data_IF_067363510964
#
_entry.id   IF_067363510964
#
_cell.length_a   1.000
_cell.length_b   1.000
_cell.length_c   1.000
_cell.angle_alpha   90.00
_cell.angle_beta   90.00
_cell.angle_gamma   90.00
#
_symmetry.space_group_name_H-M   'P 1'
#
loop_
_entity.id
_entity.type
_entity.pdbx_description
1 polymer ?
#
# COMPACT_ATOMS: atom_id res chain seq x y z
N UNK A 1 -0.59 -58.35 -18.54
CA UNK A 1 -1.53 -57.26 -17.35
C UNK A 1 -0.91 -56.00 -18.23
N UNK A 2 -1.54 -54.92 -18.86
CA UNK A 2 -2.85 -54.51 -18.81
C UNK A 2 -3.57 -54.12 -17.86
N UNK A 3 -4.04 -53.27 -17.48
CA UNK A 3 -5.13 -52.16 -18.13
C UNK A 3 -4.91 -51.00 -17.48
N UNK A 4 -4.97 -49.73 -18.17
CA UNK A 4 -5.13 -48.42 -18.30
C UNK A 4 -5.81 -47.50 -17.51
N UNK A 5 -5.49 -46.48 -17.37
CA UNK A 5 -6.15 -44.92 -17.53
C UNK A 5 -7.60 -44.95 -17.21
N UNK A 6 -8.25 -44.34 -16.07
CA UNK A 6 -9.04 -43.45 -15.63
C UNK A 6 -9.00 -41.77 -16.22
N UNK A 7 -10.18 -41.88 -16.91
CA UNK A 7 -10.50 -40.55 -17.62
C UNK A 7 -12.31 -39.80 -17.43
N UNK A 8 -12.03 -39.08 -16.81
CA UNK A 8 -13.02 -37.58 -16.71
C UNK A 8 -13.04 -36.95 -18.11
N UNK A 9 -14.49 -37.63 -19.02
CA UNK A 9 -15.33 -37.54 -19.66
C UNK A 9 -16.68 -37.32 -19.50
N UNK A 10 -17.09 -36.16 -19.40
CA UNK A 10 -18.56 -35.70 -19.83
C UNK A 10 -18.81 -34.38 -20.31
N UNK A 11 -19.28 -34.23 -21.34
CA UNK A 11 -19.83 -33.34 -22.05
C UNK A 11 -20.89 -33.11 -21.98
N UNK A 12 -21.56 -31.85 -21.91
CA UNK A 12 -22.98 -31.58 -22.05
C UNK A 12 -22.93 -30.27 -22.93
N UNK A 13 -22.79 -30.21 -24.34
CA UNK A 13 -23.54 -29.57 -25.37
C UNK A 13 -24.77 -28.85 -25.07
N UNK A 14 -25.30 -27.67 -24.96
CA UNK A 14 -26.80 -26.61 -24.82
C UNK A 14 -26.46 -25.91 -25.86
N UNK A 15 -26.83 -26.32 -26.79
CA UNK A 15 -27.28 -25.55 -28.04
C UNK A 15 -28.16 -24.74 -27.76
N UNK A 16 -29.08 -23.78 -27.55
CA UNK A 16 -30.55 -23.27 -27.77
C UNK A 16 -30.70 -22.24 -28.79
N UNK A 17 -30.70 -21.91 -29.85
CA UNK A 17 -30.90 -21.17 -30.55
C UNK A 17 -32.21 -20.48 -30.28
N UNK A 18 -32.07 -19.18 -30.27
CA UNK A 18 -33.07 -17.76 -30.63
C UNK A 18 -32.76 -16.91 -30.52
N UNK A 19 -32.90 -16.64 -32.02
CA UNK A 19 -32.90 -15.53 -32.75
C UNK A 19 -34.10 -14.55 -32.04
N UNK A 20 -33.37 -13.43 -31.62
CA UNK A 20 -34.13 -11.96 -31.84
C UNK A 20 -33.76 -10.98 -32.97
N UNK A 21 -34.34 -11.05 -33.87
CA UNK A 21 -33.88 -10.24 -35.21
C UNK A 21 -35.18 -9.61 -36.07
N UNK A 22 -35.36 -8.47 -35.18
CA UNK A 22 -36.39 -7.46 -36.45
C UNK A 22 -37.18 -6.50 -35.52
N UNK A 23 -36.83 -4.79 -36.04
CA UNK A 23 -36.35 -4.22 -36.82
C UNK A 23 -35.95 -2.40 -36.94
N UNK A 24 -35.39 -2.15 -37.28
CA UNK A 24 -34.97 -1.03 -37.77
C UNK A 24 -36.06 -0.23 -37.70
N UNK A 25 -35.74 1.53 -37.97
CA UNK A 25 -36.05 2.57 -38.07
C UNK A 25 -36.17 3.89 -37.78
N UNK A 26 -35.41 5.08 -37.09
CA UNK A 26 -34.72 5.84 -38.26
C UNK A 26 -33.96 7.16 -37.83
N UNK A 27 -33.18 7.59 -38.60
CA UNK A 27 -31.96 8.54 -38.66
C UNK A 27 -32.01 9.93 -37.98
N UNK A 28 -31.26 10.49 -37.53
CA UNK A 28 -31.37 12.17 -37.64
C UNK A 28 -29.58 12.43 -37.43
N UNK A 29 -28.62 11.94 -38.52
CA UNK A 29 -27.94 13.33 -38.58
C UNK A 29 -26.23 12.92 -37.99
N UNK A 30 -25.36 12.43 -38.72
CA UNK A 30 -24.01 12.66 -39.37
C UNK A 30 -23.56 14.06 -38.21
N UNK A 31 -22.27 13.60 -37.68
CA UNK A 31 -20.75 13.93 -38.22
C UNK A 31 -20.07 13.86 -37.07
N UNK A 32 -18.82 12.70 -37.89
CA UNK A 32 -17.84 12.41 -37.30
C UNK A 32 -16.59 13.23 -38.39
N UNK A 33 -15.69 13.74 -37.46
CA UNK A 33 -14.41 13.28 -37.16
C UNK A 33 -13.65 13.55 -36.04
N UNK A 34 -12.84 12.50 -35.91
CA UNK A 34 -12.04 13.03 -34.82
C UNK A 34 -11.78 12.66 -32.95
N UNK A 35 -10.68 11.90 -33.06
CA UNK A 35 -10.01 11.43 -31.92
C UNK A 35 -9.89 12.39 -30.42
N UNK A 36 -10.46 11.82 -29.78
CA UNK A 36 -9.66 11.74 -27.78
C UNK A 36 -10.04 10.67 -26.85
N UNK A 37 -9.39 9.85 -27.36
CA UNK A 37 -10.13 9.04 -25.39
C UNK A 37 -9.64 9.39 -23.96
N UNK A 38 -9.56 8.88 -23.31
CA UNK A 38 -11.20 8.81 -22.28
C UNK A 38 -11.05 9.97 -20.56
N UNK A 39 -11.76 9.57 -20.10
CA UNK A 39 -11.26 9.13 -18.85
C UNK A 39 -11.31 10.49 -17.35
N UNK A 40 -12.44 11.83 -17.76
CA UNK A 40 -11.97 12.81 -16.50
C UNK A 40 -13.29 13.15 -15.68
N UNK A 41 -13.89 12.15 -15.50
CA UNK A 41 -15.13 11.93 -14.37
C UNK A 41 -15.15 11.54 -12.73
N UNK A 42 -14.70 10.24 -12.64
CA UNK A 42 -14.01 10.07 -11.83
C UNK A 42 -13.19 10.03 -10.99
N UNK A 43 -11.86 11.01 -11.49
CA UNK A 43 -11.08 11.52 -10.36
C UNK A 43 -11.62 12.69 -9.70
N UNK A 44 -12.29 13.34 -9.93
CA UNK A 44 -12.86 14.75 -9.29
C UNK A 44 -13.63 14.55 -7.94
N UNK A 45 -14.61 13.29 -7.69
CA UNK A 45 -14.92 12.73 -6.78
C UNK A 45 -14.74 11.42 -5.95
N UNK A 46 -12.82 11.48 -5.72
CA UNK A 46 -11.69 11.33 -5.52
C UNK A 46 -11.48 12.19 -4.19
N UNK A 47 -11.13 13.35 -4.92
CA UNK A 47 -10.87 14.58 -4.05
C UNK A 47 -11.69 15.26 -3.05
N UNK A 48 -12.83 15.34 -2.98
CA UNK A 48 -14.47 15.48 -2.23
C UNK A 48 -13.97 15.10 -1.07
N UNK A 49 -13.37 14.11 -0.72
CA UNK A 49 -13.14 13.71 0.97
C UNK A 49 -11.90 14.33 1.36
N UNK A 50 -11.00 14.95 0.79
CA UNK A 50 -9.86 15.64 1.34
C UNK A 50 -10.53 17.24 1.69
N UNK A 51 -11.49 16.80 2.63
CA UNK A 51 -12.13 17.46 3.74
C UNK A 51 -11.40 18.30 4.39
N UNK A 52 -11.51 19.58 4.37
CA UNK A 52 -10.33 21.10 5.48
C UNK A 52 -9.63 20.43 6.35
N UNK A 53 -8.27 20.87 6.43
CA UNK A 53 -7.50 20.21 7.59
C UNK A 53 -8.11 20.96 8.58
N UNK A 54 -8.73 19.68 9.36
CA UNK A 54 -9.02 19.57 10.44
C UNK A 54 -7.88 18.31 11.28
N UNK A 55 -6.94 19.19 12.23
CA UNK A 55 -5.95 18.63 12.74
C UNK A 55 -6.63 17.62 13.14
N UNK A 56 -5.75 16.41 12.41
CA UNK A 56 -6.63 14.77 12.80
C UNK A 56 -6.35 14.58 14.13
N UNK A 57 -7.23 13.40 14.71
CA UNK A 57 -7.37 13.20 16.16
C UNK A 57 -6.31 12.98 16.53
N UNK A 58 -6.22 12.93 17.79
CA UNK A 58 -4.38 13.04 18.30
C UNK A 58 -3.93 11.09 18.37
N UNK A 59 -4.90 9.98 17.98
CA UNK A 59 -4.49 8.48 18.18
C UNK A 59 -4.21 8.72 16.24
N UNK A 60 -4.64 9.69 15.69
CA UNK A 60 -4.55 9.15 14.06
C UNK A 60 -2.92 9.90 14.13
N UNK A 61 -3.12 11.34 14.72
CA UNK A 61 -1.60 11.68 14.62
C UNK A 61 -0.29 11.06 14.36
N UNK A 62 -0.61 9.77 15.25
CA UNK A 62 0.25 9.02 15.47
C UNK A 62 0.58 7.71 14.86
N UNK A 63 -0.40 7.05 14.72
CA UNK A 63 -0.85 6.30 13.50
C UNK A 63 0.49 6.73 12.02
N UNK A 64 -0.18 7.88 11.76
CA UNK A 64 0.44 9.02 10.30
C UNK A 64 1.87 9.61 10.81
N UNK A 65 2.45 9.69 12.18
CA UNK A 65 3.85 9.35 11.95
C UNK A 65 4.44 8.50 11.97
N UNK A 66 3.99 7.23 12.61
CA UNK A 66 4.46 6.18 12.84
C UNK A 66 5.01 5.09 11.08
N UNK A 67 3.66 5.45 10.27
CA UNK A 67 3.80 5.54 8.94
C UNK A 67 4.97 6.03 8.15
N UNK A 68 4.96 7.56 8.46
CA UNK A 68 6.12 8.19 7.99
C UNK A 68 7.37 7.68 8.05
N UNK A 69 7.93 6.97 9.42
CA UNK A 69 8.74 6.62 9.81
C UNK A 69 9.26 5.38 9.09
N UNK A 70 7.93 4.59 8.74
CA UNK A 70 8.37 3.61 8.39
C UNK A 70 8.70 3.69 6.94
N UNK A 71 7.82 4.52 6.16
CA UNK A 71 8.44 4.91 4.68
C UNK A 71 9.69 5.23 4.32
N UNK A 72 9.90 6.37 5.15
CA UNK A 72 11.26 6.72 5.56
C UNK A 72 12.64 5.43 5.68
N UNK A 73 12.57 4.64 6.32
CA UNK A 73 13.23 3.81 7.06
C UNK A 73 13.57 2.62 5.59
N UNK A 74 11.95 2.36 5.09
CA UNK A 74 11.93 1.53 3.68
C UNK A 74 12.52 2.25 2.73
N UNK A 75 12.85 3.21 2.67
CA UNK A 75 13.55 4.25 1.51
C UNK A 75 14.65 4.02 1.30
N UNK A 76 15.31 3.87 3.02
CA UNK A 76 17.03 3.94 2.90
C UNK A 76 17.03 2.41 3.01
N UNK A 77 16.70 1.65 2.78
CA UNK A 77 16.86 -0.05 3.00
C UNK A 77 17.84 -0.77 1.63
N UNK A 78 18.44 -1.00 2.10
CA UNK A 78 19.16 -1.51 0.79
C UNK A 78 18.43 -2.74 0.50
N UNK A 79 18.41 -3.71 -0.84
CA UNK A 79 18.39 -4.53 -1.24
C UNK A 79 16.77 -5.35 -0.88
N UNK A 80 15.76 -4.33 -0.37
CA UNK A 80 14.30 -4.86 0.00
C UNK A 80 13.85 -5.99 -0.23
N UNK A 81 13.91 -6.69 -1.76
CA UNK A 81 13.35 -7.35 -1.87
C UNK A 81 14.12 -8.64 -1.68
N UNK A 82 15.33 -8.74 -0.81
CA UNK A 82 16.27 -10.00 -0.29
C UNK A 82 15.71 -10.54 0.82
N UNK A 83 15.15 -9.13 1.32
CA UNK A 83 14.19 -9.48 2.87
C UNK A 83 12.32 -9.67 2.86
N UNK A 84 12.26 -9.77 1.04
CA UNK A 84 10.74 -10.38 1.49
C UNK A 84 10.22 -11.34 1.96
N UNK A 85 8.89 -11.36 2.53
CA UNK A 85 8.33 -12.23 3.62
C UNK A 85 8.82 -12.31 5.07
N UNK A 86 9.80 -11.28 4.95
CA UNK A 86 10.77 -11.07 6.14
C UNK A 86 10.02 -9.87 7.08
N UNK A 87 10.67 -10.27 8.31
CA UNK A 87 10.05 -9.46 9.18
C UNK A 87 11.15 -8.57 10.77
N UNK A 88 10.97 -7.49 10.77
CA UNK A 88 12.07 -7.22 11.61
C UNK A 88 11.19 -6.48 12.57
N UNK A 89 11.18 -6.15 13.77
CA UNK A 89 10.46 -5.25 15.40
C UNK A 89 11.72 -4.80 15.72
N UNK A 90 11.78 -3.36 15.55
CA UNK A 90 13.08 -2.87 16.67
C UNK A 90 11.87 -1.62 17.82
N UNK A 91 12.92 -1.50 18.83
CA UNK A 91 12.27 -0.31 19.19
C UNK A 91 13.68 0.32 19.75
N UNK A 92 12.80 1.81 19.34
CA UNK A 92 13.48 3.34 19.01
C UNK A 92 13.34 4.27 20.08
N UNK A 93 14.02 4.73 20.91
CA UNK A 93 14.22 6.22 21.80
C UNK A 93 14.56 7.30 20.55
N UNK A 94 13.51 8.21 20.42
CA UNK A 94 13.32 9.72 19.87
C UNK A 94 14.26 10.53 20.78
N UNK A 95 14.83 11.78 20.62
CA UNK A 95 14.69 12.60 21.20
C UNK A 95 14.49 13.59 21.12
N UNK A 96 13.76 14.80 21.48
CA UNK A 96 12.76 15.82 21.19
C UNK A 96 13.04 16.26 20.21
N UNK A 97 13.85 16.51 19.06
CA UNK A 97 13.61 17.10 17.79
C UNK A 97 13.43 15.55 17.18
N UNK A 98 13.23 14.27 17.20
CA UNK A 98 12.22 13.57 16.51
C UNK A 98 14.30 12.55 16.17
N UNK A 99 15.21 12.82 16.13
CA UNK A 99 16.14 11.93 16.23
C UNK A 99 15.91 10.70 17.18
N UNK A 100 16.70 9.55 16.33
CA UNK A 100 16.96 8.16 16.67
C UNK A 100 17.71 8.43 17.48
N UNK A 101 17.57 8.02 19.51
CA UNK A 101 18.85 7.99 19.84
C UNK A 101 19.10 6.82 20.56
N UNK A 102 18.34 5.78 20.55
CA UNK A 102 18.71 4.51 20.55
C UNK A 102 17.57 3.27 19.86
N UNK A 103 18.02 2.31 19.03
CA UNK A 103 17.41 1.27 18.68
C UNK A 103 17.92 -0.09 19.14
N UNK A 104 17.01 -0.64 19.09
CA UNK A 104 16.62 -2.23 19.88
C UNK A 104 16.43 -3.17 19.09
N UNK A 105 16.56 -4.54 18.82
CA UNK A 105 16.05 -5.45 18.10
C UNK A 105 14.94 -6.28 19.08
N UNK A 106 13.92 -5.90 18.77
CA UNK A 106 13.08 -7.22 20.03
C UNK A 106 12.60 -8.31 18.95
N UNK A 107 13.20 -8.21 17.99
CA UNK A 107 12.49 -9.76 17.02
C UNK A 107 12.69 -10.03 15.93
N UNK A 108 12.72 -10.77 15.15
CA UNK A 108 11.96 -10.75 13.49
C UNK A 108 14.00 -11.60 12.95
N UNK A 109 13.87 -11.41 11.53
CA UNK A 109 15.31 -11.58 11.18
C UNK A 109 16.50 -10.61 11.06
N UNK A 110 17.62 -11.62 11.67
CA UNK A 110 18.61 -10.87 12.12
C UNK A 110 19.15 -10.05 11.33
N UNK A 111 19.42 -10.56 9.76
CA UNK A 111 19.77 -9.89 8.25
C UNK A 111 18.90 -8.48 8.13
N UNK A 112 17.61 -8.61 8.25
CA UNK A 112 17.04 -7.45 8.29
C UNK A 112 17.03 -6.11 9.38
N UNK A 113 17.08 -7.11 10.07
CA UNK A 113 17.21 -5.80 11.58
C UNK A 113 18.46 -5.11 11.40
N UNK A 114 19.71 -5.87 11.08
CA UNK A 114 20.92 -5.39 10.78
C UNK A 114 20.79 -4.16 10.22
N UNK A 115 20.39 -4.30 8.88
CA UNK A 115 20.13 -3.45 7.14
C UNK A 115 19.20 -2.13 7.86
N UNK A 116 18.36 -2.87 8.92
CA UNK A 116 16.99 -1.59 9.08
C UNK A 116 17.99 -0.85 10.28
N UNK A 117 18.75 -1.00 10.85
CA UNK A 117 19.52 -0.41 11.80
C UNK A 117 20.23 0.35 11.02
N UNK A 118 20.76 0.12 10.24
CA UNK A 118 21.68 0.64 9.30
C UNK A 118 21.28 1.67 8.43
N UNK A 119 19.86 1.61 7.82
CA UNK A 119 19.30 1.93 7.27
C UNK A 119 18.18 3.21 8.29
N UNK A 120 17.97 3.21 9.19
CA UNK A 120 17.64 4.47 10.89
C UNK A 120 18.56 5.43 10.59
N UNK A 121 19.97 4.78 10.64
CA UNK A 121 21.27 5.52 11.22
C UNK A 121 21.46 6.79 10.23
N UNK A 122 20.89 6.31 8.50
CA UNK A 122 21.18 6.67 7.58
C UNK A 122 19.74 7.72 7.43
N UNK A 123 18.81 7.43 8.18
CA UNK A 123 17.45 8.30 7.92
C UNK A 123 17.70 9.61 8.12
N UNK A 124 16.60 10.24 7.96
CA UNK A 124 16.46 11.54 8.43
C UNK A 124 14.91 11.26 8.84
N UNK A 125 14.44 11.27 10.57
CA UNK A 125 13.63 11.28 10.97
C UNK A 125 12.58 12.78 10.88
N UNK A 126 11.27 12.84 10.36
CA UNK A 126 10.96 14.46 10.60
C UNK A 126 10.58 14.29 11.95
N UNK A 127 10.40 15.86 12.42
CA UNK A 127 9.94 15.99 13.81
C UNK A 127 8.62 15.64 13.86
N UNK A 128 8.57 15.47 15.18
CA UNK A 128 7.46 15.12 15.58
C UNK A 128 5.90 16.81 15.34
N UNK A 129 5.09 16.40 15.06
CA UNK A 129 4.16 17.39 14.79
C UNK A 129 3.53 18.31 16.13
N UNK A 130 3.66 17.74 17.24
CA UNK A 130 3.36 18.67 18.16
C UNK A 130 4.62 18.17 19.56
N UNK A 131 4.07 19.06 21.14
CA UNK A 131 4.94 18.56 21.49
C UNK A 131 3.96 17.51 22.42
N UNK A 132 3.09 17.64 22.59
CA UNK A 132 1.59 16.36 23.05
C UNK A 132 2.57 14.84 22.53
N UNK A 133 2.63 15.07 21.21
CA UNK A 133 3.03 14.08 20.31
C UNK A 133 4.58 13.79 20.26
N UNK A 134 5.14 14.37 20.99
CA UNK A 134 6.72 14.40 21.43
C UNK A 134 6.46 13.57 22.74
N UNK A 135 5.94 13.57 23.43
CA UNK A 135 5.70 12.74 24.89
C UNK A 135 5.10 11.37 24.68
N UNK A 136 4.28 11.30 23.61
CA UNK A 136 3.94 9.83 23.10
C UNK A 136 5.05 9.09 22.54
N UNK A 137 5.84 9.85 21.80
CA UNK A 137 6.92 9.00 20.71
C UNK A 137 8.55 8.78 21.56
N UNK A 138 8.84 9.25 22.83
CA UNK A 138 9.61 9.09 23.26
C UNK A 138 10.37 7.52 23.12
N UNK A 139 9.20 6.51 23.63
CA UNK A 139 9.43 5.29 22.96
C UNK A 139 8.62 4.66 21.89
N UNK A 140 9.28 4.09 20.54
CA UNK A 140 8.13 3.68 19.78
C UNK A 140 8.51 2.04 19.39
N UNK A 141 7.79 1.50 19.25
CA UNK A 141 8.09 0.15 18.82
C UNK A 141 7.70 -0.18 17.07
N UNK A 142 8.45 -0.42 16.11
CA UNK A 142 8.36 -0.02 14.68
C UNK A 142 8.81 -1.65 14.41
N UNK A 143 7.57 -2.29 13.26
CA UNK A 143 7.92 -3.44 12.30
C UNK A 143 7.96 -3.13 11.33
N UNK A 144 9.26 -3.28 10.60
CA UNK A 144 9.82 -3.49 8.96
C UNK A 144 9.01 -4.76 8.54
N UNK A 145 8.55 -4.28 7.30
CA UNK A 145 8.46 -5.53 6.46
C UNK A 145 8.73 -4.92 5.06
N UNK A 146 9.73 -5.19 4.23
CA UNK A 146 10.01 -4.46 2.96
C UNK A 146 8.93 -5.09 2.04
#
# INVERSE_FOLDING_TARGET
MKITHSGYKTGAAILLAGMFALALTGCAKSTAPSQSNPENKKVDDLFANLGDPKAPAPGKEKERYIAQLQAVIQSHLKDAEAYSGKRCTLRITLAPDGMPIGVRTEGGDPDLCRAAMKAIADSRFPKPPTAEAHNAFQIITLQLRP
#
